data_IF_383906724014
#
_entry.id   IF_383906724014
#
_cell.length_a   1.000
_cell.length_b   1.000
_cell.length_c   1.000
_cell.angle_alpha   90.00
_cell.angle_beta   90.00
_cell.angle_gamma   90.00
#
_symmetry.space_group_name_H-M   'P 1'
#
loop_
_entity.id
_entity.type
_entity.pdbx_description
1 polymer ?
#
# COMPACT_ATOMS: atom_id res chain seq x y z
N UNK A 1 -0.91 80.30 -16.51
CA UNK A 1 0.03 80.97 -16.62
C UNK A 1 0.96 80.86 -15.40
N UNK A 2 2.20 80.59 -14.63
CA UNK A 2 2.76 81.26 -13.68
C UNK A 2 2.26 82.00 -12.61
N UNK A 3 2.44 81.16 -11.41
CA UNK A 3 2.52 81.17 -9.84
C UNK A 3 3.91 81.14 -9.35
N UNK A 4 4.52 81.75 -9.01
CA UNK A 4 5.87 82.02 -8.56
C UNK A 4 5.98 81.75 -7.01
N UNK A 5 7.33 80.77 -7.27
CA UNK A 5 7.97 80.85 -5.30
C UNK A 5 7.80 81.67 -4.56
N UNK A 6 7.88 81.20 -3.40
CA UNK A 6 8.67 81.68 -2.09
C UNK A 6 9.68 81.00 -1.42
N UNK A 7 10.56 81.20 -0.84
CA UNK A 7 11.53 80.52 -0.17
C UNK A 7 11.69 80.53 1.17
N UNK A 8 12.24 79.43 1.69
CA UNK A 8 11.97 78.94 3.14
C UNK A 8 13.33 80.40 3.90
N UNK A 9 13.53 80.71 5.14
CA UNK A 9 13.95 80.88 6.20
C UNK A 9 13.02 81.65 7.37
N UNK A 10 12.96 81.55 8.40
CA UNK A 10 13.95 81.05 9.62
C UNK A 10 13.16 80.74 10.82
N UNK A 11 13.35 79.88 11.88
CA UNK A 11 14.14 80.50 13.37
C UNK A 11 14.00 79.31 14.16
N UNK A 12 15.18 79.35 15.29
CA UNK A 12 15.50 78.16 16.47
C UNK A 12 14.48 78.50 17.11
N UNK A 13 14.42 77.77 18.24
CA UNK A 13 14.57 78.14 19.71
C UNK A 13 14.08 76.52 20.31
N UNK A 14 15.55 76.08 21.00
CA UNK A 14 15.92 76.01 22.38
C UNK A 14 14.92 75.56 23.28
N UNK A 15 15.43 74.41 24.31
CA UNK A 15 14.88 73.82 25.26
C UNK A 15 15.20 72.30 25.17
N UNK A 16 16.92 72.46 25.92
CA UNK A 16 17.49 71.22 26.95
C UNK A 16 16.73 70.31 27.97
N UNK A 17 15.68 69.10 27.58
CA UNK A 17 15.31 68.59 28.79
C UNK A 17 16.12 67.08 29.27
N UNK A 18 16.45 67.00 29.86
CA UNK A 18 17.46 66.40 30.15
C UNK A 18 16.93 64.63 30.14
N UNK A 19 16.81 63.98 29.83
CA UNK A 19 16.48 62.84 29.74
C UNK A 19 17.72 61.54 29.98
N UNK A 20 17.61 60.84 31.25
CA UNK A 20 18.03 60.13 31.89
C UNK A 20 18.03 58.51 31.02
N UNK A 21 18.93 58.25 29.97
CA UNK A 21 18.71 56.74 29.41
C UNK A 21 19.61 55.97 30.11
N UNK A 22 18.80 55.06 31.17
CA UNK A 22 19.53 53.78 32.14
C UNK A 22 19.86 53.55 30.82
N UNK A 23 21.66 53.08 30.54
CA UNK A 23 21.65 52.27 29.40
C UNK A 23 22.07 50.71 30.22
N UNK A 24 20.77 49.75 30.39
CA UNK A 24 20.99 48.53 30.99
C UNK A 24 22.05 47.69 29.89
N UNK A 25 22.84 47.01 30.55
CA UNK A 25 23.95 45.87 29.70
C UNK A 25 23.37 45.15 29.41
N UNK A 26 23.00 45.04 27.83
CA UNK A 26 22.39 43.98 27.27
C UNK A 26 23.63 42.84 26.92
N UNK A 27 23.17 41.99 27.93
CA UNK A 27 24.06 40.50 27.85
C UNK A 27 23.85 40.27 26.44
N UNK A 28 24.57 39.99 25.72
CA UNK A 28 24.80 39.41 24.33
C UNK A 28 25.26 37.90 24.62
N UNK A 29 23.98 36.83 24.55
CA UNK A 29 24.21 35.71 24.77
C UNK A 29 25.52 34.90 23.88
N UNK A 30 26.28 34.77 24.03
CA UNK A 30 27.40 33.86 23.36
C UNK A 30 26.88 32.90 22.26
N UNK A 31 27.35 33.03 21.35
CA UNK A 31 26.47 32.12 20.03
C UNK A 31 27.02 30.60 20.26
N UNK A 32 25.71 29.46 20.34
CA UNK A 32 26.27 27.92 21.04
C UNK A 32 26.62 27.58 19.26
N UNK A 33 27.95 27.13 19.23
CA UNK A 33 28.61 26.53 17.98
C UNK A 33 28.55 25.13 18.33
N UNK A 34 27.19 24.27 17.51
CA UNK A 34 27.42 22.94 17.56
C UNK A 34 28.44 22.02 16.47
N UNK A 35 29.13 21.04 16.95
CA UNK A 35 30.02 20.22 15.78
C UNK A 35 29.55 19.78 15.37
N UNK A 36 29.89 19.40 13.90
CA UNK A 36 29.78 19.45 12.55
C UNK A 36 28.91 17.57 12.65
N UNK A 37 27.65 17.14 12.27
CA UNK A 37 27.20 16.37 12.22
C UNK A 37 27.40 15.61 10.71
N UNK A 38 28.19 14.63 10.09
CA UNK A 38 28.17 14.33 9.11
C UNK A 38 27.58 12.89 8.84
N UNK A 39 26.65 13.45 8.33
CA UNK A 39 25.06 12.13 7.81
C UNK A 39 25.73 11.40 6.19
N UNK A 40 26.02 10.16 7.02
CA UNK A 40 26.08 9.16 5.90
C UNK A 40 24.66 8.59 5.31
N UNK A 41 24.14 8.89 3.97
CA UNK A 41 23.26 8.26 3.55
C UNK A 41 24.13 7.12 2.71
N UNK A 42 23.34 5.83 2.88
CA UNK A 42 23.28 4.62 2.02
C UNK A 42 22.23 4.10 0.78
N UNK A 43 22.50 4.62 -0.45
CA UNK A 43 21.70 4.52 -1.28
C UNK A 43 21.56 2.99 -0.99
N UNK A 44 20.49 2.73 -0.86
CA UNK A 44 19.51 1.34 -1.29
C UNK A 44 19.50 1.64 -2.69
N UNK A 45 19.54 0.53 -3.29
CA UNK A 45 19.40 0.71 -4.50
C UNK A 45 17.33 0.16 -5.12
N UNK A 46 16.76 1.45 -4.91
CA UNK A 46 15.38 1.08 -5.15
C UNK A 46 15.27 0.87 -6.81
N UNK A 47 14.96 -0.41 -6.73
CA UNK A 47 14.06 -1.02 -8.05
C UNK A 47 13.87 -0.11 -8.54
N UNK A 48 13.37 1.46 -8.51
CA UNK A 48 12.45 2.49 -9.05
C UNK A 48 13.02 3.47 -10.13
N UNK A 49 14.62 2.86 -10.21
CA UNK A 49 15.01 3.34 -12.11
C UNK A 49 14.59 2.19 -13.18
N UNK A 50 13.62 1.88 -13.02
CA UNK A 50 12.95 0.83 -14.17
C UNK A 50 11.45 1.28 -13.72
N UNK A 51 11.09 1.78 -14.96
CA UNK A 51 9.57 1.68 -15.01
C UNK A 51 8.66 0.56 -14.72
N UNK A 52 8.43 -0.04 -13.54
CA UNK A 52 8.08 -1.40 -13.42
C UNK A 52 6.52 -1.44 -12.98
N UNK A 53 5.77 -2.07 -13.68
CA UNK A 53 4.53 -2.29 -12.90
C UNK A 53 4.52 -3.39 -11.70
N UNK A 54 5.69 -3.50 -10.94
CA UNK A 54 6.19 -4.37 -9.97
C UNK A 54 5.40 -3.53 -8.83
N UNK A 55 4.36 -4.63 -8.06
CA UNK A 55 3.97 -3.66 -6.55
C UNK A 55 4.57 -2.92 -5.70
N UNK A 56 6.39 -3.75 -5.47
CA UNK A 56 7.00 -3.20 -4.52
C UNK A 56 7.63 -1.94 -5.15
N UNK A 57 7.73 -1.54 -6.37
CA UNK A 57 7.53 -0.16 -7.07
C UNK A 57 6.75 0.78 -6.84
N UNK A 58 5.65 0.69 -5.79
CA UNK A 58 4.78 1.49 -5.86
C UNK A 58 4.78 2.66 -4.31
N UNK A 59 5.01 3.47 -4.55
CA UNK A 59 4.94 4.61 -3.28
C UNK A 59 3.69 4.00 -2.16
N UNK A 60 3.45 2.80 -1.58
CA UNK A 60 2.91 2.20 -0.90
C UNK A 60 3.29 1.07 -0.11
N UNK A 61 2.65 0.73 1.15
CA UNK A 61 2.78 -0.08 1.82
C UNK A 61 2.47 -1.64 1.18
N UNK A 62 3.36 -2.04 0.95
CA UNK A 62 3.53 -3.80 -0.05
C UNK A 62 3.69 -4.87 0.39
N UNK A 63 2.73 -5.84 0.75
CA UNK A 63 3.05 -6.99 1.29
C UNK A 63 3.23 -8.13 -0.23
N UNK A 64 4.11 -8.95 -0.56
CA UNK A 64 4.07 -9.95 -1.56
C UNK A 64 4.15 -11.66 -0.74
N UNK A 65 3.32 -12.42 -1.29
CA UNK A 65 3.65 -13.56 -0.52
C UNK A 65 3.94 -14.27 -1.66
N UNK A 66 4.84 -15.22 -1.47
CA UNK A 66 5.07 -16.04 -2.85
C UNK A 66 4.39 -17.48 -2.40
N UNK A 67 4.85 -18.44 -3.97
CA UNK A 67 4.31 -19.91 -3.85
C UNK A 67 4.70 -20.80 -2.61
N UNK A 68 5.73 -20.60 -2.62
CA UNK A 68 6.91 -21.61 -1.05
C UNK A 68 5.96 -21.19 -0.18
N UNK A 69 5.90 -19.85 0.39
CA UNK A 69 5.35 -19.57 1.68
C UNK A 69 3.57 -20.15 1.76
N UNK A 70 3.17 -19.83 0.39
CA UNK A 70 1.75 -20.53 0.85
C UNK A 70 1.80 -21.83 0.41
N UNK A 71 2.34 -22.66 0.57
CA UNK A 71 2.47 -24.32 0.48
C UNK A 71 3.01 -24.60 1.88
N UNK A 72 4.02 -23.46 2.67
CA UNK A 72 4.34 -23.70 3.74
C UNK A 72 3.20 -24.04 4.67
N UNK A 73 2.09 -23.24 4.36
CA UNK A 73 0.75 -22.84 5.29
C UNK A 73 -0.13 -23.93 5.00
N UNK A 74 -0.58 -24.30 6.41
CA UNK A 74 -1.80 -24.86 6.14
C UNK A 74 -2.98 -23.84 6.09
N UNK A 75 -3.09 -23.91 4.85
CA UNK A 75 -4.60 -23.06 3.96
C UNK A 75 -5.77 -24.00 4.33
N UNK A 76 -6.52 -23.89 4.91
CA UNK A 76 -8.20 -24.48 5.22
C UNK A 76 -9.11 -24.08 4.12
N UNK A 77 -8.87 -22.74 3.94
CA UNK A 77 -9.88 -21.94 3.01
C UNK A 77 -9.06 -20.31 2.35
N UNK A 78 -9.20 -20.19 1.22
CA UNK A 78 -8.67 -19.43 0.37
C UNK A 78 -8.69 -17.90 1.04
N UNK A 79 -9.44 -17.24 2.10
CA UNK A 79 -8.65 -16.45 3.35
C UNK A 79 -7.66 -16.94 3.96
N UNK A 80 -7.48 -18.09 4.57
CA UNK A 80 -6.48 -17.98 5.42
C UNK A 80 -4.87 -17.09 4.99
N UNK A 81 -4.87 -16.85 3.53
CA UNK A 81 -3.29 -16.26 2.89
C UNK A 81 -3.54 -15.03 3.62
N UNK A 82 -4.10 -14.71 3.59
CA UNK A 82 -4.91 -12.93 4.80
C UNK A 82 -4.68 -12.78 5.80
N UNK A 83 -5.02 -13.49 6.80
CA UNK A 83 -4.54 -13.53 8.07
C UNK A 83 -3.37 -13.37 8.65
N UNK A 84 -2.19 -13.93 8.07
CA UNK A 84 -1.20 -13.50 8.55
C UNK A 84 -0.92 -12.02 8.35
N UNK A 85 -0.94 -11.51 7.56
CA UNK A 85 -0.80 -10.36 6.76
C UNK A 85 -1.02 -9.00 7.47
N UNK A 86 -0.20 -8.49 8.33
CA UNK A 86 -0.10 -6.87 9.10
C UNK A 86 -1.32 -6.35 8.12
N UNK A 87 -2.51 -5.89 9.26
CA UNK A 87 -3.33 -4.97 9.01
C UNK A 87 -4.41 -5.44 7.84
N UNK A 88 -4.24 -6.69 7.66
CA UNK A 88 -5.57 -7.63 6.95
C UNK A 88 -6.34 -8.08 8.41
N UNK A 89 -7.71 -8.16 8.14
CA UNK A 89 -8.71 -8.32 9.06
C UNK A 89 -9.46 -9.50 8.36
N UNK A 90 -9.91 -10.70 8.63
CA UNK A 90 -10.75 -11.68 7.75
C UNK A 90 -12.02 -12.09 8.87
N UNK A 91 -13.12 -12.13 8.29
CA UNK A 91 -14.07 -12.72 9.08
C UNK A 91 -14.85 -13.79 8.25
N UNK A 92 -15.60 -14.81 8.96
CA UNK A 92 -16.17 -16.08 8.29
C UNK A 92 -18.00 -15.35 8.67
N UNK A 93 -18.57 -15.40 7.74
CA UNK A 93 -19.83 -15.31 8.01
C UNK A 93 -20.47 -16.67 8.40
N UNK A 94 -20.13 -17.75 8.16
CA UNK A 94 -20.68 -19.14 8.94
C UNK A 94 -21.61 -19.44 7.66
N UNK A 95 -21.98 -18.62 6.19
CA UNK A 95 -23.45 -18.70 5.72
C UNK A 95 -22.82 -19.85 4.34
N UNK A 96 -21.67 -20.20 4.17
CA UNK A 96 -21.75 -21.25 2.92
C UNK A 96 -21.49 -20.82 2.02
N UNK A 97 -20.96 -20.57 0.99
CA UNK A 97 -20.68 -20.96 -0.34
C UNK A 97 -21.23 -19.00 -0.55
N UNK A 98 -20.97 -17.63 0.38
CA UNK A 98 -20.79 -16.76 0.44
C UNK A 98 -19.22 -16.33 0.67
N UNK A 99 -18.43 -15.73 -0.33
CA UNK A 99 -17.50 -14.98 0.19
C UNK A 99 -17.51 -14.61 1.32
N UNK A 100 -15.95 -14.47 1.86
CA UNK A 100 -15.73 -13.98 3.48
C UNK A 100 -15.64 -12.74 3.03
N UNK A 101 -15.86 -11.87 4.50
CA UNK A 101 -15.55 -10.99 4.89
C UNK A 101 -13.88 -10.37 5.10
N UNK A 102 -13.34 -9.84 4.38
CA UNK A 102 -11.68 -9.40 3.99
C UNK A 102 -11.86 -7.98 3.83
N UNK A 103 -10.85 -7.34 5.57
CA UNK A 103 -10.73 -5.66 5.56
C UNK A 103 -9.55 -5.69 5.52
N UNK A 104 -9.09 -4.74 5.60
CA UNK A 104 -7.51 -3.72 5.08
C UNK A 104 -7.71 -2.28 6.01
N UNK A 105 -6.74 -2.37 6.91
CA UNK A 105 -6.49 -0.65 7.23
C UNK A 105 -7.35 -0.51 8.30
N UNK A 106 -8.89 -1.06 8.28
CA UNK A 106 -9.49 -1.10 9.51
C UNK A 106 -10.97 -0.47 9.11
N UNK A 107 -10.65 -0.93 7.61
CA UNK A 107 -12.12 -0.67 6.62
C UNK A 107 -12.63 -2.11 6.75
N UNK A 108 -14.08 -1.89 6.75
CA UNK A 108 -15.15 -2.97 7.60
C UNK A 108 -15.26 -4.47 6.56
N UNK A 109 -15.12 -5.45 7.54
CA UNK A 109 -15.15 -6.78 6.87
C UNK A 109 -16.37 -7.24 6.17
N UNK A 110 -17.80 -6.37 6.87
CA UNK A 110 -19.25 -7.06 7.02
C UNK A 110 -19.59 -6.79 5.73
N UNK A 111 -19.11 -6.91 4.51
CA UNK A 111 -19.52 -6.46 3.48
C UNK A 111 -18.67 -7.56 2.30
N UNK A 112 -18.05 -8.27 2.52
CA UNK A 112 -17.28 -9.61 1.26
C UNK A 112 -16.14 -8.29 0.48
N UNK A 113 -15.27 -8.04 1.89
CA UNK A 113 -14.41 -7.24 0.63
C UNK A 113 -14.88 -5.79 -0.19
N UNK A 114 -15.85 -5.23 -0.21
CA UNK A 114 -15.84 -4.06 -1.16
C UNK A 114 -14.88 -3.04 -1.28
N UNK A 115 -14.09 -3.18 -0.38
CA UNK A 115 -13.07 -1.58 -0.03
C UNK A 115 -11.84 -1.86 -0.43
N UNK A 116 -11.90 -3.49 -1.39
CA UNK A 116 -10.31 -3.78 -1.41
C UNK A 116 -10.93 -4.35 -2.65
N UNK A 117 -9.69 -3.84 -4.27
CA UNK A 117 -9.72 -4.38 -5.10
C UNK A 117 -9.43 -5.36 -5.48
N UNK A 118 -9.68 -6.86 -6.03
CA UNK A 118 -9.26 -7.84 -5.90
C UNK A 118 -9.16 -8.36 -7.66
N UNK A 119 -7.84 -8.65 -8.05
CA UNK A 119 -7.34 -8.73 -9.69
C UNK A 119 -6.91 -10.25 -9.30
N UNK A 120 -7.20 -11.20 -10.45
CA UNK A 120 -6.57 -12.65 -10.75
C UNK A 120 -6.16 -12.30 -12.10
N UNK A 121 -4.91 -12.07 -12.45
CA UNK A 121 -4.32 -12.21 -13.21
C UNK A 121 -4.24 -10.91 -14.29
N UNK A 122 -4.48 -9.85 -13.76
CA UNK A 122 -4.66 -8.79 -14.04
C UNK A 122 -6.44 -8.33 -14.40
N UNK A 123 -7.12 -9.48 -14.13
CA UNK A 123 -8.65 -9.47 -14.51
C UNK A 123 -9.62 -9.18 -12.81
N UNK A 124 -10.20 -8.26 -12.82
CA UNK A 124 -10.56 -7.97 -11.78
C UNK A 124 -11.79 -9.00 -11.34
N UNK A 125 -12.05 -8.94 -10.31
CA UNK A 125 -12.70 -9.75 -9.34
C UNK A 125 -14.29 -9.64 -8.84
N UNK A 126 -13.71 -8.03 -8.09
CA UNK A 126 -14.67 -7.81 -7.64
C UNK A 126 -16.24 -7.93 -8.38
N UNK A 127 -17.80 -7.74 -8.20
CA UNK A 127 -18.94 -7.40 -8.67
C UNK A 127 -19.28 -6.13 -8.54
N UNK A 128 -19.12 -5.75 -10.22
CA UNK A 128 -19.89 -4.29 -10.17
C UNK A 128 -21.25 -4.09 -9.21
N UNK A 129 -21.98 -4.84 -9.42
CA UNK A 129 -23.29 -4.91 -9.08
C UNK A 129 -23.32 -6.08 -8.53
N UNK A 130 -24.31 -6.31 -7.17
CA UNK A 130 -24.75 -7.36 -6.48
C UNK A 130 -26.09 -6.65 -5.60
N UNK A 131 -26.43 -7.92 -5.06
CA UNK A 131 -28.43 -7.24 -4.61
C UNK A 131 -27.57 -6.98 -2.79
N UNK A 132 -26.65 -8.00 -2.58
CA UNK A 132 -26.40 -7.48 -1.08
C UNK A 132 -25.60 -6.29 -0.88
N UNK A 133 -24.38 -5.97 -1.46
CA UNK A 133 -23.36 -5.18 -1.39
C UNK A 133 -22.47 -4.89 -2.99
N UNK A 134 -22.85 -3.50 -3.57
CA UNK A 134 -21.70 -3.45 -4.73
C UNK A 134 -20.08 -3.80 -4.07
N UNK A 135 -19.09 -4.16 -5.69
CA UNK A 135 -17.89 -3.89 -5.22
C UNK A 135 -17.50 -5.37 -4.19
N UNK A 136 -18.44 -6.56 -3.80
CA UNK A 136 -18.09 -7.39 -3.24
C UNK A 136 -17.44 -8.26 -4.22
N UNK A 137 -16.30 -9.56 -3.34
CA UNK A 137 -15.63 -9.94 -3.80
C UNK A 137 -15.73 -11.34 -3.47
N UNK A 138 -15.90 -12.42 -4.40
CA UNK A 138 -15.24 -14.17 -3.72
C UNK A 138 -14.21 -14.65 -4.53
N UNK A 139 -13.16 -15.26 -3.51
CA UNK A 139 -12.26 -15.68 -3.85
C UNK A 139 -12.31 -17.27 -4.03
N UNK A 140 -13.38 -18.04 -3.26
CA UNK A 140 -13.66 -19.36 -3.28
C UNK A 140 -13.10 -20.07 -4.72
N UNK A 141 -12.91 -19.56 -5.78
CA UNK A 141 -12.93 -20.27 -6.82
C UNK A 141 -11.37 -20.36 -7.73
N UNK A 142 -10.25 -20.06 -6.45
CA UNK A 142 -8.85 -19.67 -6.42
C UNK A 142 -8.32 -21.15 -5.55
N UNK A 143 -7.71 -21.86 -6.01
CA UNK A 143 -6.88 -22.83 -5.07
C UNK A 143 -5.67 -22.27 -4.89
N UNK A 144 -5.22 -22.38 -3.76
CA UNK A 144 -3.94 -22.13 -3.30
C UNK A 144 -2.91 -22.47 -3.75
N UNK A 145 -2.54 -24.27 -4.19
CA UNK A 145 -2.05 -24.58 -5.14
C UNK A 145 -1.50 -23.94 -6.37
N UNK A 146 -2.46 -23.27 -6.85
CA UNK A 146 -2.18 -22.84 -8.03
C UNK A 146 -1.91 -21.36 -8.06
N UNK A 147 -1.87 -20.93 -6.99
CA UNK A 147 -1.57 -19.14 -7.05
C UNK A 147 0.48 -19.29 -6.96
N UNK A 148 1.08 -18.40 -7.64
CA UNK A 148 2.58 -18.37 -7.51
C UNK A 148 2.51 -16.92 -6.69
N UNK A 149 2.11 -15.89 -6.81
CA UNK A 149 1.89 -14.72 -5.57
C UNK A 149 0.48 -14.41 -5.28
N UNK A 150 0.52 -13.49 -4.16
CA UNK A 150 -0.42 -12.72 -3.90
C UNK A 150 0.46 -11.64 -3.78
N UNK A 151 0.26 -10.17 -4.37
CA UNK A 151 0.46 -9.17 -4.03
C UNK A 151 -0.49 -8.24 -3.35
N UNK A 152 0.05 -7.75 -2.30
CA UNK A 152 -1.06 -6.90 -1.14
C UNK A 152 -0.60 -5.57 -0.98
N UNK A 153 -1.33 -4.88 -1.71
CA UNK A 153 -0.96 -3.41 -1.41
C UNK A 153 -2.54 -2.28 -0.73
N UNK A 154 -1.44 -1.52 0.36
CA UNK A 154 -2.53 -1.07 1.23
C UNK A 154 -2.63 0.47 0.93
N UNK A 155 -3.52 0.79 0.68
CA UNK A 155 -4.09 2.33 0.57
C UNK A 155 -4.48 2.62 -0.99
N UNK A 156 -5.00 3.72 -1.41
CA UNK A 156 -5.30 3.71 -2.67
C UNK A 156 -4.48 4.69 -3.51
N UNK A 157 -3.27 3.50 -3.85
CA UNK A 157 -1.68 4.15 -4.54
C UNK A 157 -2.08 3.94 -5.59
N UNK A 158 -2.83 3.42 -6.41
CA UNK A 158 -2.87 3.11 -7.37
C UNK A 158 -4.36 3.05 -8.61
N UNK A 159 -4.48 4.31 -9.27
CA UNK A 159 -6.01 4.30 -9.87
C UNK A 159 -6.53 3.19 -11.15
N UNK A 160 -5.22 1.94 -11.43
CA UNK A 160 -5.40 0.87 -12.16
C UNK A 160 -6.13 -0.02 -11.46
N UNK A 161 -6.06 -0.05 -10.15
CA UNK A 161 -6.73 -1.49 -9.23
C UNK A 161 -8.64 -0.92 -9.52
N UNK A 162 -8.94 0.32 -10.09
CA UNK A 162 -10.39 0.45 -10.11
C UNK A 162 -10.80 0.80 -8.95
N UNK A 163 -12.31 1.09 -8.91
CA UNK A 163 -13.33 1.34 -7.84
C UNK A 163 -13.50 1.18 -6.72
N UNK A 164 -13.14 -0.10 -6.26
CA UNK A 164 -13.22 -0.82 -5.58
C UNK A 164 -11.96 -0.59 -4.31
N UNK A 165 -10.67 0.56 -4.59
CA UNK A 165 -9.41 0.14 -4.12
C UNK A 165 -9.13 1.02 -3.05
N UNK A 166 -10.28 1.87 -2.36
CA UNK A 166 -10.09 2.84 -1.05
C UNK A 166 -9.51 2.32 0.18
N UNK A 167 -9.67 1.09 0.49
CA UNK A 167 -8.51 0.47 1.38
C UNK A 167 -7.39 -0.36 1.15
N UNK A 168 -7.53 -0.65 -0.32
CA UNK A 168 -6.20 -0.95 -0.92
C UNK A 168 -6.63 -1.84 -2.33
N UNK A 169 -5.88 -2.83 -2.97
CA UNK A 169 -5.74 -3.73 -3.79
C UNK A 169 -5.06 -4.90 -3.11
N UNK A 170 -5.71 -6.14 -3.82
CA UNK A 170 -5.17 -7.61 -3.60
C UNK A 170 -4.82 -8.17 -5.39
N UNK A 171 -3.78 -8.34 -6.02
CA UNK A 171 -3.64 -8.73 -7.28
C UNK A 171 -3.11 -10.40 -6.39
N UNK A 172 -3.70 -11.25 -7.69
CA UNK A 172 -3.66 -12.64 -7.23
C UNK A 172 -2.95 -13.27 -8.75
N UNK A 173 -1.68 -13.82 -8.55
CA UNK A 173 -0.80 -14.49 -9.69
C UNK A 173 -0.94 -15.67 -10.01
N UNK A 174 -1.81 -16.29 -10.96
CA UNK A 174 -1.18 -17.70 -10.95
C UNK A 174 -0.10 -18.44 -11.79
N UNK A 175 -0.07 -19.63 -11.39
CA UNK A 175 1.15 -20.00 -11.87
C UNK A 175 1.08 -20.93 -13.53
N UNK A 176 1.71 -19.83 -13.86
CA UNK A 176 1.64 -20.66 -15.74
C UNK A 176 1.96 -22.00 -16.25
N UNK A 177 3.08 -22.94 -15.53
CA UNK A 177 3.34 -23.65 -15.58
C UNK A 177 4.50 -23.96 -14.53
N UNK A 178 3.93 -25.50 -13.68
CA UNK A 178 4.39 -25.67 -12.91
C UNK A 178 5.87 -26.74 -13.73
N UNK A 179 6.46 -26.80 -12.64
CA UNK A 179 8.21 -27.45 -13.20
C UNK A 179 7.90 -28.93 -12.55
N UNK A 180 6.60 -29.26 -12.29
CA UNK A 180 6.48 -30.86 -12.10
C UNK A 180 5.09 -31.19 -11.41
N UNK A 181 4.03 -32.03 -11.80
CA UNK A 181 3.10 -32.67 -11.40
C UNK A 181 2.79 -32.83 -9.67
N UNK A 182 2.21 -32.24 -9.19
CA UNK A 182 2.36 -31.75 -7.81
C UNK A 182 0.30 -33.00 -7.35
N UNK A 183 0.47 -33.64 -5.51
CA UNK A 183 -0.07 -34.13 -5.73
C UNK A 183 -0.42 -33.37 -3.82
N UNK A 184 -1.32 -33.58 -3.44
CA UNK A 184 -1.86 -33.04 -1.72
C UNK A 184 -2.69 -33.94 -1.38
N UNK A 185 -2.65 -34.39 -0.37
CA UNK A 185 -3.86 -34.55 0.36
C UNK A 185 -3.64 -34.51 1.94
N UNK A 186 -4.79 -33.64 2.68
CA UNK A 186 -4.81 -33.50 3.83
C UNK A 186 -5.88 -34.23 4.61
N UNK A 187 -6.19 -34.85 5.99
CA UNK A 187 -7.12 -34.56 6.65
C UNK A 187 -7.46 -34.07 7.54
N UNK A 188 -8.08 -33.62 8.55
CA UNK A 188 -8.65 -32.90 9.99
C UNK A 188 -9.99 -32.89 10.29
N UNK A 189 -9.93 -32.86 11.80
CA UNK A 189 -11.07 -32.77 12.45
C UNK A 189 -12.75 -32.72 11.60
N UNK A 190 -13.49 -33.07 12.56
CA UNK A 190 -14.97 -33.04 11.73
C UNK A 190 -15.23 -33.50 10.43
N UNK A 191 -14.47 -34.60 10.50
CA UNK A 191 -14.33 -35.75 9.06
C UNK A 191 -14.01 -34.50 7.85
N UNK A 192 -13.20 -33.54 7.78
CA UNK A 192 -12.26 -32.97 6.47
C UNK A 192 -11.39 -33.81 5.91
N UNK A 193 -11.51 -33.55 4.61
CA UNK A 193 -10.50 -34.33 3.57
C UNK A 193 -10.66 -33.31 2.65
N UNK A 194 -9.21 -33.17 2.16
CA UNK A 194 -8.69 -32.67 1.09
C UNK A 194 -7.92 -33.17 0.33
N UNK A 195 -7.99 -33.22 -1.44
CA UNK A 195 -7.31 -33.63 -2.13
C UNK A 195 -7.01 -32.59 -3.29
N UNK A 196 -5.50 -32.79 -3.54
CA UNK A 196 -5.30 -31.58 -5.10
C UNK A 196 -4.73 -32.11 -5.84
N UNK A 197 -4.66 -32.17 -6.98
CA UNK A 197 -3.78 -32.21 -8.14
C UNK A 197 -3.22 -31.49 -9.08
N UNK A 198 -1.86 -30.49 -9.13
CA UNK A 198 -1.42 -29.87 -9.95
C UNK A 198 -1.38 -30.67 -11.27
N UNK A 199 -0.85 -30.56 -12.16
CA UNK A 199 -0.40 -30.66 -13.67
C UNK A 199 -0.66 -29.72 -14.35
N UNK A 200 0.43 -29.32 -15.33
CA UNK A 200 0.78 -28.69 -16.38
C UNK A 200 1.42 -29.14 -17.56
N UNK A 201 1.29 -28.66 -18.91
CA UNK A 201 2.41 -28.95 -20.19
C UNK A 201 3.23 -27.92 -20.23
N UNK A 202 4.41 -27.97 -19.65
CA UNK A 202 5.54 -27.25 -19.74
C UNK A 202 5.45 -26.63 -21.61
N UNK A 203 5.27 -26.05 -21.95
CA UNK A 203 5.15 -25.85 -23.35
C UNK A 203 6.02 -24.55 -23.79
N UNK A 204 7.54 -24.85 -24.82
CA UNK A 204 8.05 -24.13 -24.40
C UNK A 204 7.89 -22.97 -25.11
N UNK A 205 8.55 -21.45 -24.94
CA UNK A 205 8.08 -20.38 -25.06
C UNK A 205 7.97 -19.81 -25.86
N UNK A 206 7.24 -19.09 -26.61
CA UNK A 206 7.42 -18.15 -28.09
C UNK A 206 8.56 -17.88 -28.60
N UNK A 207 9.26 -17.01 -27.23
CA UNK A 207 10.40 -16.40 -27.33
C UNK A 207 12.11 -16.81 -27.54
N UNK A 208 11.89 -18.25 -27.93
CA UNK A 208 13.07 -18.87 -27.79
C UNK A 208 12.99 -19.31 -29.48
N UNK A 209 12.16 -18.38 -30.29
CA UNK A 209 12.72 -18.88 -32.21
C UNK A 209 12.72 -17.10 -32.04
N UNK A 210 13.52 -16.19 -32.12
CA UNK A 210 14.42 -15.28 -32.80
C UNK A 210 15.90 -15.09 -32.37
#
# INVERSE_FOLDING_TARGET
MIGRRFSRRAVALAGTGMLVLAAGDAWAQSATSLGTVTVTGQAVPSSQSMVTAAPEALPASTTVIGAEEIERRPLAHYVDIFRPVAGMIVSNFGQGGIGYGIGMRGFQTSQHGRDISYTVDGMPVNSVSNLHTPNNADLNFILPESIERVDIIRGPFSPEYGQANIAGAVNIVTKQSDAAPSVGMSGGSFGTARGAVTASRVEPSPRARR
#
